data_IF_278847098725
#
_entry.id   IF_278847098725
#
_cell.length_a   1.000
_cell.length_b   1.000
_cell.length_c   1.000
_cell.angle_alpha   90.00
_cell.angle_beta   90.00
_cell.angle_gamma   90.00
#
_symmetry.space_group_name_H-M   'P 1'
#
loop_
_entity.id
_entity.type
_entity.pdbx_description
1 polymer ?
#
# COMPACT_ATOMS: atom_id res chain seq x y z
N UNK A 1 -18.17 2.51 -4.72
CA UNK A 1 -19.64 2.50 -3.54
C UNK A 1 -19.04 4.15 -3.28
N UNK A 2 -20.12 4.62 -2.53
CA UNK A 2 -20.09 6.08 -2.06
C UNK A 2 -20.51 5.60 -0.91
N UNK A 3 -19.96 6.64 0.01
CA UNK A 3 -20.14 6.72 1.78
C UNK A 3 -20.73 7.92 1.55
N UNK A 4 -22.36 7.72 2.64
CA UNK A 4 -23.00 8.75 2.86
C UNK A 4 -22.88 9.02 4.43
N UNK A 5 -22.60 10.23 5.05
CA UNK A 5 -22.61 10.81 6.22
C UNK A 5 -23.57 11.81 6.13
N UNK A 6 -24.57 11.57 7.24
CA UNK A 6 -26.08 12.43 7.06
C UNK A 6 -26.61 12.92 5.87
N UNK A 7 -26.46 11.76 5.25
CA UNK A 7 -27.83 12.01 4.08
C UNK A 7 -27.12 13.48 2.87
N UNK A 8 -25.48 13.13 3.55
CA UNK A 8 -24.75 14.43 2.28
C UNK A 8 -23.56 12.84 1.59
N UNK A 9 -23.54 12.82 -0.07
CA UNK A 9 -21.73 12.03 0.06
C UNK A 9 -20.95 12.78 0.49
N UNK A 10 -20.36 11.78 0.81
CA UNK A 10 -19.41 12.46 1.42
C UNK A 10 -17.87 12.02 0.45
N UNK A 11 -17.60 10.76 0.19
CA UNK A 11 -16.47 10.52 -0.51
C UNK A 11 -17.02 9.08 -1.95
N UNK A 12 -16.65 9.20 -3.16
CA UNK A 12 -16.84 8.13 -4.16
C UNK A 12 -15.44 7.37 -3.65
N UNK A 13 -15.51 5.87 -3.18
CA UNK A 13 -14.82 4.97 -3.48
C UNK A 13 -14.50 4.46 -4.98
N UNK A 14 -13.73 5.02 -5.41
CA UNK A 14 -12.96 4.53 -6.99
C UNK A 14 -12.04 3.41 -6.93
N UNK A 15 -11.40 2.98 -7.95
CA UNK A 15 -10.85 2.10 -8.51
C UNK A 15 -9.18 2.27 -7.93
N UNK A 16 -9.01 3.80 -7.99
CA UNK A 16 -7.57 4.14 -7.05
C UNK A 16 -7.35 4.03 -5.60
N UNK A 17 -8.63 4.01 -4.84
CA UNK A 17 -8.66 4.04 -3.65
C UNK A 17 -8.60 1.94 -3.33
N UNK A 18 -8.17 1.26 -4.09
CA UNK A 18 -8.15 -0.30 -3.98
C UNK A 18 -7.01 -0.49 -3.87
N UNK A 19 -6.02 0.09 -3.53
CA UNK A 19 -4.39 -0.28 -3.81
C UNK A 19 -3.82 -1.52 -4.18
N UNK A 20 -4.68 -2.11 -5.14
CA UNK A 20 -4.79 -3.71 -6.00
C UNK A 20 -3.34 -3.01 -6.90
N UNK A 21 -3.62 -1.82 -7.75
CA UNK A 21 -2.31 -1.48 -8.62
C UNK A 21 -0.84 -1.65 -7.93
N UNK A 22 -1.05 -0.84 -6.68
CA UNK A 22 0.01 -0.71 -5.47
C UNK A 22 0.71 -2.38 -5.35
N UNK A 23 -0.31 -3.58 -4.68
CA UNK A 23 -0.81 -4.95 -4.72
C UNK A 23 0.78 -5.56 -5.44
N UNK A 24 -0.03 -4.84 -6.94
CA UNK A 24 0.65 -5.56 -8.54
C UNK A 24 2.00 -5.36 -8.34
N UNK A 25 2.28 -4.23 -8.19
CA UNK A 25 4.13 -3.34 -8.55
C UNK A 25 4.47 -4.31 -8.06
N UNK A 26 4.37 -4.55 -6.70
CA UNK A 26 5.01 -4.98 -5.38
C UNK A 26 5.51 -6.60 -5.70
N UNK A 27 4.41 -7.14 -6.19
CA UNK A 27 4.43 -8.52 -6.54
C UNK A 27 4.83 -8.94 -8.14
N UNK A 28 5.13 -8.28 -9.03
CA UNK A 28 5.40 -7.90 -10.01
C UNK A 28 7.42 -7.96 -9.93
N UNK A 29 7.95 -7.02 -9.22
CA UNK A 29 9.47 -6.99 -8.66
C UNK A 29 9.42 -7.83 -8.03
N UNK A 30 9.13 -8.58 -6.35
CA UNK A 30 9.69 -9.43 -6.13
C UNK A 30 9.67 -11.06 -7.62
N UNK A 31 8.58 -11.03 -8.07
CA UNK A 31 8.95 -12.32 -9.17
C UNK A 31 10.11 -12.06 -10.10
N UNK A 32 10.17 -10.76 -10.56
CA UNK A 32 10.99 -10.60 -11.63
C UNK A 32 12.96 -11.00 -10.70
N UNK A 33 12.39 -10.81 -9.46
CA UNK A 33 14.17 -10.97 -8.75
C UNK A 33 14.18 -12.07 -8.24
N UNK A 34 13.52 -13.10 -8.12
CA UNK A 34 13.58 -13.99 -7.15
C UNK A 34 14.12 -14.86 -7.28
N UNK A 35 14.97 -15.66 -6.20
CA UNK A 35 15.66 -16.35 -6.22
C UNK A 35 16.10 -17.85 -5.03
N UNK A 36 14.47 -18.36 -4.81
CA UNK A 36 13.76 -19.13 -4.00
C UNK A 36 12.53 -18.86 -3.24
N UNK A 37 11.71 -20.32 -3.72
CA UNK A 37 10.36 -19.86 -4.13
C UNK A 37 9.64 -19.96 -2.91
N UNK A 38 9.66 -20.59 -1.86
CA UNK A 38 8.85 -20.53 -0.97
C UNK A 38 9.20 -19.75 0.21
N UNK A 39 10.14 -19.01 0.12
CA UNK A 39 10.35 -18.14 1.35
C UNK A 39 10.08 -16.41 0.98
N UNK A 40 10.09 -16.69 -0.63
CA UNK A 40 9.88 -14.86 -1.02
C UNK A 40 8.32 -15.32 -1.51
N UNK A 41 7.83 -16.00 -1.36
CA UNK A 41 5.98 -16.27 -1.34
C UNK A 41 5.60 -15.94 -0.08
N UNK A 42 5.95 -16.92 0.78
CA UNK A 42 5.83 -16.60 2.40
C UNK A 42 5.88 -14.72 2.44
N UNK A 43 7.04 -14.38 2.14
CA UNK A 43 7.21 -12.74 2.93
C UNK A 43 6.04 -11.85 1.28
N UNK A 44 6.13 -12.49 0.47
CA UNK A 44 5.14 -12.18 -0.64
C UNK A 44 3.86 -11.62 0.30
N UNK A 45 3.22 -12.77 0.68
CA UNK A 45 1.97 -13.00 1.15
C UNK A 45 1.33 -11.84 2.44
N UNK A 46 2.83 -12.11 3.67
CA UNK A 46 2.65 -10.99 4.41
C UNK A 46 2.91 -9.50 4.00
N UNK A 47 3.83 -8.97 3.12
CA UNK A 47 2.99 -7.62 2.77
C UNK A 47 2.09 -7.26 1.80
N UNK A 48 1.24 -8.07 1.43
CA UNK A 48 -0.20 -8.10 0.45
C UNK A 48 -0.54 -7.73 2.03
N UNK A 49 -0.69 -8.34 2.61
CA UNK A 49 -1.71 -8.97 4.09
C UNK A 49 -1.34 -6.92 4.71
N UNK A 50 0.22 -7.11 4.88
CA UNK A 50 0.54 -5.42 5.58
C UNK A 50 -0.08 -4.37 4.92
N UNK A 51 0.19 -4.54 3.54
CA UNK A 51 -0.51 -3.44 2.25
C UNK A 51 -1.81 -3.33 2.24
N UNK A 52 -2.89 -4.34 2.54
CA UNK A 52 -3.79 -4.05 2.66
C UNK A 52 -4.53 -3.28 3.85
N UNK A 53 -3.80 -3.59 5.06
CA UNK A 53 -4.39 -3.29 6.12
C UNK A 53 -4.07 -1.74 5.95
N UNK A 54 -2.68 -1.29 5.62
CA UNK A 54 -2.29 0.29 5.54
C UNK A 54 -3.14 0.97 4.46
N UNK A 55 -4.02 0.40 3.32
CA UNK A 55 -5.23 0.48 2.93
C UNK A 55 -6.12 1.36 3.44
N UNK A 56 -6.97 0.09 4.27
CA UNK A 56 -7.83 0.20 5.21
C UNK A 56 -7.15 1.83 6.18
N UNK A 57 -5.90 1.66 6.53
CA UNK A 57 -5.69 2.64 7.10
C UNK A 57 -5.82 4.37 6.69
N UNK A 58 -5.24 4.30 5.18
CA UNK A 58 -5.67 5.15 4.22
C UNK A 58 -6.87 5.95 4.15
N UNK A 59 -8.00 5.09 3.96
CA UNK A 59 -9.28 5.13 3.73
C UNK A 59 -10.22 5.77 4.89
N UNK A 60 -9.65 5.43 5.75
CA UNK A 60 -10.30 5.62 7.23
C UNK A 60 -10.01 7.09 7.72
N UNK A 61 -8.29 7.20 7.51
CA UNK A 61 -7.80 8.70 7.57
C UNK A 61 -8.37 9.74 6.56
N UNK A 62 -8.63 9.27 5.53
CA UNK A 62 -8.68 10.25 4.36
C UNK A 62 -10.22 10.81 4.60
N UNK A 63 -11.36 9.53 5.07
CA UNK A 63 -12.65 10.17 5.75
C UNK A 63 -12.69 11.07 6.64
N UNK A 64 -12.00 11.01 7.80
CA UNK A 64 -11.97 11.43 8.78
C UNK A 64 -11.57 13.36 8.25
N UNK A 65 -9.92 13.23 7.41
CA UNK A 65 -9.75 14.55 7.05
C UNK A 65 -10.79 15.23 6.44
N UNK A 66 -11.52 14.05 5.52
CA UNK A 66 -12.33 15.15 4.82
C UNK A 66 -13.74 15.55 5.15
N UNK A 67 -14.05 14.64 6.77
CA UNK A 67 -15.03 15.01 7.33
C UNK A 67 -14.60 17.01 8.35
N UNK A 68 -13.46 16.73 8.64
CA UNK A 68 -12.74 17.81 9.64
C UNK A 68 -12.42 19.03 9.29
N UNK A 69 -11.67 18.72 7.93
CA UNK A 69 -10.76 19.25 7.08
C UNK A 69 -10.95 19.26 5.38
N UNK A 70 -11.96 19.66 4.99
CA UNK A 70 -12.12 19.10 3.63
C UNK A 70 -11.07 19.93 2.53
N UNK A 71 -10.69 20.85 2.89
CA UNK A 71 -9.36 21.78 2.12
C UNK A 71 -8.19 21.03 2.05
N UNK A 72 -7.75 19.87 3.35
CA UNK A 72 -6.89 19.15 3.40
C UNK A 72 -6.74 17.97 2.71
N UNK A 73 -8.46 17.74 2.29
CA UNK A 73 -8.61 16.44 1.86
C UNK A 73 -7.53 16.15 0.33
N UNK A 74 -7.47 16.84 -0.40
CA UNK A 74 -6.83 16.76 -1.43
C UNK A 74 -5.37 16.69 -1.48
N UNK A 75 -5.03 17.39 -1.20
CA UNK A 75 -3.65 17.43 -0.56
C UNK A 75 -3.12 16.15 0.09
N UNK A 76 -4.06 16.17 1.12
CA UNK A 76 -3.52 14.67 1.44
C UNK A 76 -3.71 13.49 0.40
N UNK A 77 -4.73 12.89 -0.09
CA UNK A 77 -4.95 12.34 -1.15
C UNK A 77 -4.30 12.27 -2.20
N UNK A 78 -3.84 13.17 -2.85
CA UNK A 78 -3.05 13.26 -3.73
C UNK A 78 -1.56 13.22 -3.32
N UNK A 79 -0.83 13.68 -2.20
CA UNK A 79 0.69 13.81 -2.12
C UNK A 79 0.69 12.55 -0.99
N UNK A 80 0.42 13.05 0.03
CA UNK A 80 0.71 12.61 1.66
C UNK A 80 0.72 10.81 1.09
N UNK A 81 -0.18 10.19 1.28
CA UNK A 81 -0.72 9.07 1.52
C UNK A 81 -0.45 8.55 0.11
N UNK A 82 -0.04 8.94 -1.14
CA UNK A 82 0.76 7.79 -2.37
C UNK A 82 2.15 8.20 -1.47
N UNK A 83 2.94 9.00 -0.93
CA UNK A 83 4.17 9.20 -0.16
C UNK A 83 4.53 8.36 0.71
N UNK A 84 3.13 7.79 1.20
CA UNK A 84 3.59 7.24 2.37
C UNK A 84 3.43 5.75 2.31
N UNK A 85 2.72 5.14 1.17
CA UNK A 85 2.53 3.48 0.88
C UNK A 85 3.62 3.46 -0.23
N UNK A 86 3.50 4.66 -1.01
CA UNK A 86 5.10 4.24 -1.72
C UNK A 86 6.31 3.71 -1.15
N UNK A 87 6.67 4.78 -0.24
CA UNK A 87 7.98 4.65 0.96
C UNK A 87 7.62 3.19 1.66
N UNK A 88 6.48 3.12 1.91
CA UNK A 88 6.66 1.50 2.37
C UNK A 88 6.84 0.55 1.68
N UNK A 89 6.39 0.39 0.52
CA UNK A 89 6.80 -0.63 -0.44
C UNK A 89 8.05 -0.36 -0.93
N UNK A 90 8.69 0.45 -0.97
CA UNK A 90 10.58 0.74 -1.30
C UNK A 90 11.00 0.15 0.07
N UNK A 91 10.58 0.54 1.61
CA UNK A 91 10.80 -0.62 2.22
C UNK A 91 10.98 -1.55 2.59
N UNK A 92 9.94 -2.42 2.32
CA UNK A 92 9.58 -4.00 2.43
C UNK A 92 10.90 -4.51 1.23
N UNK A 93 10.59 -3.53 -0.23
CA UNK A 93 11.90 -4.44 -1.49
C UNK A 93 13.40 -4.01 -0.38
N UNK A 94 13.52 -3.10 -0.01
CA UNK A 94 14.43 -3.23 0.44
C UNK A 94 15.27 -4.25 1.59
N UNK A 95 14.19 -4.39 2.12
CA UNK A 95 14.27 -5.28 3.46
C UNK A 95 14.19 -7.09 2.80
N UNK A 96 13.36 -7.40 2.04
CA UNK A 96 13.08 -8.27 0.88
C UNK A 96 14.62 -8.40 0.49
N UNK A 97 15.42 -7.66 -0.35
CA UNK A 97 16.96 -7.93 -1.09
C UNK A 97 17.67 -8.47 0.33
N UNK A 98 17.66 -7.30 1.19
CA UNK A 98 18.52 -7.35 2.31
C UNK A 98 18.51 -8.89 2.61
N UNK A 99 17.14 -9.73 3.16
CA UNK A 99 17.11 -10.78 3.66
C UNK A 99 17.15 -11.99 2.65
N UNK A 100 16.90 -11.75 1.30
CA UNK A 100 16.77 -12.97 0.64
C UNK A 100 17.78 -12.71 -0.86
N UNK A 101 18.40 -11.94 -1.29
CA UNK A 101 19.36 -11.81 -2.16
C UNK A 101 20.57 -12.10 -1.43
N UNK A 102 21.18 -11.16 -0.55
CA UNK A 102 22.26 -10.69 -0.07
C UNK A 102 22.64 -12.13 0.78
N UNK A 103 22.07 -12.34 1.76
CA UNK A 103 22.29 -13.77 2.43
C UNK A 103 22.63 -14.87 1.85
N UNK A 104 22.39 -14.70 0.43
CA UNK A 104 23.18 -16.27 -1.04
C UNK A 104 24.41 -16.14 -0.61
N UNK A 105 25.14 -15.15 -0.36
CA UNK A 105 26.57 -14.90 -1.54
C UNK A 105 27.42 -15.38 -0.11
N UNK A 106 26.97 -15.41 0.96
CA UNK A 106 27.93 -15.96 2.36
C UNK A 106 28.61 -17.21 2.41
N UNK A 107 27.99 -18.18 1.37
CA UNK A 107 28.28 -19.59 1.52
C UNK A 107 29.11 -20.09 0.87
#
# INVERSE_FOLDING_TARGET
>A
MGFYIDSKLDAYINEGCNAVSLMLIFVAFVFAFYNGFVKSLLFCLGSIVFLHFTNIGRITLLSLINYHHPTWSKFSHDVIFPLIIYGAIILLWIVWISLFIRSKKAA
#
